data_IF_910821999757
#
_entry.id   IF_910821999757
#
_cell.length_a   1.000
_cell.length_b   1.000
_cell.length_c   1.000
_cell.angle_alpha   90.00
_cell.angle_beta   90.00
_cell.angle_gamma   90.00
#
_symmetry.space_group_name_H-M   'P 1'
#
loop_
_entity.id
_entity.type
_entity.pdbx_description
1 polymer ?
#
# COMPACT_ATOMS: atom_id res chain seq x y z
N UNK A 1 18.35 -24.02 0.77
CA UNK A 1 19.62 -24.42 -0.04
C UNK A 1 19.61 -23.10 0.37
N UNK A 2 21.26 -22.50 0.61
CA UNK A 2 21.62 -21.60 0.94
C UNK A 2 22.42 -20.79 0.17
N UNK A 3 22.08 -19.37 -0.15
CA UNK A 3 23.01 -18.45 -1.04
C UNK A 3 24.24 -18.24 -0.82
N UNK A 4 25.08 -18.55 -1.91
CA UNK A 4 26.22 -18.21 -1.74
C UNK A 4 26.91 -17.36 -2.69
N UNK A 5 27.89 -16.16 -2.31
CA UNK A 5 28.25 -15.57 -2.83
C UNK A 5 29.45 -15.91 -3.19
N UNK A 6 30.12 -16.02 -4.30
CA UNK A 6 31.74 -16.30 -4.44
C UNK A 6 32.32 -14.58 -5.29
N UNK A 7 33.57 -14.99 -4.22
CA UNK A 7 34.44 -13.66 -4.85
C UNK A 7 35.77 -14.41 -5.57
N UNK A 8 35.89 -13.82 -6.45
CA UNK A 8 37.70 -14.35 -7.52
C UNK A 8 38.06 -13.49 -7.51
N UNK A 9 39.58 -13.71 -6.87
CA UNK A 9 40.90 -12.70 -6.93
C UNK A 9 41.76 -13.47 -8.18
N UNK A 10 42.24 -13.15 -9.35
CA UNK A 10 43.42 -13.81 -9.98
C UNK A 10 44.29 -13.21 -9.81
N UNK A 11 45.57 -13.44 -9.07
CA UNK A 11 47.10 -13.47 -8.94
C UNK A 11 47.62 -14.06 -9.61
N UNK A 12 48.46 -12.97 -10.64
CA UNK A 12 49.38 -13.71 -11.77
C UNK A 12 51.05 -13.59 -11.23
N UNK A 13 51.38 -14.61 -11.39
CA UNK A 13 53.01 -14.63 -10.87
C UNK A 13 53.66 -14.69 -12.13
N UNK A 14 54.21 -13.78 -12.72
CA UNK A 14 54.94 -13.61 -14.29
C UNK A 14 56.27 -13.84 -14.08
N UNK A 15 56.50 -14.90 -12.96
CA UNK A 15 58.11 -15.29 -13.25
C UNK A 15 57.93 -16.80 -13.49
N UNK A 16 56.93 -17.22 -13.55
CA UNK A 16 56.33 -18.85 -13.80
C UNK A 16 55.26 -19.40 -14.53
N UNK A 17 54.66 -18.23 -15.29
CA UNK A 17 53.49 -18.58 -15.98
C UNK A 17 52.53 -19.16 -15.23
N UNK A 18 52.12 -19.33 -13.86
CA UNK A 18 51.52 -19.97 -13.70
C UNK A 18 49.99 -18.63 -12.98
N UNK A 19 48.54 -18.90 -13.45
CA UNK A 19 47.65 -18.24 -12.59
C UNK A 19 47.28 -19.03 -11.22
N UNK A 20 47.12 -18.50 -10.04
CA UNK A 20 46.34 -18.43 -9.08
C UNK A 20 45.27 -18.05 -8.94
N UNK A 21 44.19 -18.58 -8.72
CA UNK A 21 42.66 -17.97 -8.59
C UNK A 21 42.45 -18.45 -6.78
N UNK A 22 42.19 -17.35 -6.61
CA UNK A 22 41.77 -17.70 -5.18
C UNK A 22 40.20 -17.06 -5.07
N UNK A 23 39.47 -18.53 -4.46
CA UNK A 23 37.98 -18.22 -4.36
C UNK A 23 37.91 -18.22 -2.91
N UNK A 24 36.72 -17.29 -2.75
CA UNK A 24 35.91 -16.88 -1.05
C UNK A 24 34.37 -17.49 -1.28
N UNK A 25 34.17 -18.44 -0.79
CA UNK A 25 32.66 -18.41 -0.87
C UNK A 25 32.31 -18.20 0.99
N UNK A 26 31.10 -17.35 0.56
CA UNK A 26 30.72 -16.82 1.73
C UNK A 26 28.97 -17.15 1.88
N UNK A 27 28.39 -17.91 3.07
CA UNK A 27 26.86 -18.12 3.17
C UNK A 27 26.35 -16.83 3.63
N UNK A 28 25.37 -16.49 3.22
CA UNK A 28 24.86 -15.11 3.75
C UNK A 28 23.07 -15.13 4.07
N UNK A 29 22.91 -16.75 3.77
CA UNK A 29 21.42 -17.11 3.87
C UNK A 29 20.93 -16.16 5.53
N UNK A 30 21.18 -16.34 6.31
CA UNK A 30 20.91 -15.99 7.35
C UNK A 30 20.63 -14.53 7.36
N UNK A 31 21.97 -13.30 6.73
CA UNK A 31 21.66 -11.93 6.29
C UNK A 31 20.44 -11.49 5.77
N UNK A 32 20.44 -12.36 4.54
CA UNK A 32 19.17 -12.38 3.67
C UNK A 32 17.98 -12.36 4.46
N UNK A 33 18.06 -13.44 5.09
CA UNK A 33 16.68 -13.24 6.03
C UNK A 33 16.39 -12.60 6.98
N UNK A 34 17.45 -11.73 7.62
CA UNK A 34 17.30 -10.89 8.61
C UNK A 34 17.19 -9.80 7.65
N UNK A 35 17.44 -9.29 6.31
CA UNK A 35 17.38 -7.96 5.79
C UNK A 35 15.62 -8.43 5.21
N UNK A 36 15.16 -9.60 4.83
CA UNK A 36 13.98 -9.57 4.25
C UNK A 36 12.84 -9.74 5.30
N UNK A 37 13.31 -9.98 6.60
CA UNK A 37 12.73 -9.68 7.53
C UNK A 37 12.22 -8.52 8.16
N UNK A 38 13.06 -7.61 8.08
CA UNK A 38 13.50 -5.96 8.52
C UNK A 38 12.54 -5.25 7.37
N UNK A 39 12.65 -5.96 5.78
CA UNK A 39 11.83 -4.77 4.93
C UNK A 39 10.34 -5.75 5.25
N UNK A 40 9.94 -6.65 5.50
CA UNK A 40 8.32 -7.14 5.43
C UNK A 40 7.62 -6.40 6.61
N UNK A 41 8.86 -5.81 7.95
CA UNK A 41 8.18 -5.43 9.02
C UNK A 41 7.80 -3.99 9.05
N UNK A 42 8.24 -3.49 7.59
CA UNK A 42 8.13 -2.20 7.86
C UNK A 42 6.90 -1.41 7.34
N UNK A 43 6.51 -0.37 8.22
CA UNK A 43 5.23 0.09 8.22
C UNK A 43 4.81 1.07 7.43
N UNK A 44 3.89 0.50 6.42
CA UNK A 44 3.70 1.81 5.10
C UNK A 44 2.12 2.45 5.66
N UNK A 45 2.09 3.78 4.97
CA UNK A 45 1.14 4.62 4.90
C UNK A 45 0.14 4.35 3.71
N UNK A 46 -0.95 4.26 4.21
CA UNK A 46 -1.84 4.81 3.12
C UNK A 46 -3.26 5.30 3.27
N UNK A 47 -3.55 6.39 2.53
CA UNK A 47 -4.89 7.50 2.05
C UNK A 47 -6.33 6.07 1.22
N UNK A 48 -6.88 5.92 2.00
CA UNK A 48 -8.45 5.49 0.98
C UNK A 48 -9.28 6.92 1.58
N UNK A 49 -9.80 7.62 -0.57
CA UNK A 49 -10.80 8.22 -0.28
C UNK A 49 -12.10 7.63 -1.29
N UNK A 50 -13.77 8.20 -0.81
CA UNK A 50 -14.34 7.94 -1.71
C UNK A 50 -14.31 9.02 -2.52
N UNK A 51 -14.50 8.52 -3.82
CA UNK A 51 -14.34 9.48 -5.02
C UNK A 51 -15.44 10.19 -5.12
N UNK A 52 -16.54 9.40 -4.79
CA UNK A 52 -17.99 9.75 -5.60
C UNK A 52 -19.11 9.86 -4.38
N UNK A 53 -18.27 10.25 -3.12
CA UNK A 53 -19.43 9.84 -1.77
C UNK A 53 -20.32 10.60 -1.98
N UNK A 54 -20.82 12.06 -2.09
CA UNK A 54 -21.52 12.98 -1.73
C UNK A 54 -22.88 12.68 -2.86
N UNK A 55 -22.56 12.49 -4.13
CA UNK A 55 -23.61 12.17 -5.26
C UNK A 55 -24.14 10.53 -4.25
N UNK A 56 -23.12 10.31 -3.90
CA UNK A 56 -23.87 8.36 -3.64
C UNK A 56 -24.94 8.81 -2.49
N UNK A 57 -24.39 9.46 -1.75
CA UNK A 57 -25.03 9.98 -0.60
C UNK A 57 -26.48 10.98 -1.02
N UNK A 58 -26.53 11.91 -2.12
CA UNK A 58 -27.82 12.39 -2.75
C UNK A 58 -28.68 11.33 -3.35
N UNK A 59 -28.42 10.28 -3.48
CA UNK A 59 -29.71 9.37 -4.43
C UNK A 59 -29.99 8.76 -3.48
N UNK A 60 -29.96 9.10 -1.91
CA UNK A 60 -30.66 7.85 -0.96
C UNK A 60 -31.16 8.71 0.29
N UNK A 61 -32.31 8.25 0.54
CA UNK A 61 -33.40 8.78 1.28
C UNK A 61 -32.48 8.89 2.33
N UNK A 62 -32.95 9.82 3.19
CA UNK A 62 -32.40 10.47 4.38
C UNK A 62 -32.00 9.58 5.67
N UNK A 63 -32.78 8.31 5.47
CA UNK A 63 -32.82 7.24 7.13
C UNK A 63 -31.69 6.32 6.14
N UNK A 64 -31.78 6.43 4.94
CA UNK A 64 -31.17 5.60 4.79
C UNK A 64 -29.34 5.28 4.37
N UNK A 65 -28.80 7.01 4.13
CA UNK A 65 -27.62 7.52 4.50
C UNK A 65 -26.60 6.88 5.40
N UNK A 66 -27.21 7.13 6.41
CA UNK A 66 -26.43 6.59 7.89
C UNK A 66 -26.15 5.50 7.90
N UNK A 67 -27.27 4.34 7.12
CA UNK A 67 -26.76 2.64 7.38
C UNK A 67 -25.71 2.73 5.57
N UNK A 68 -26.10 3.21 4.86
CA UNK A 68 -24.96 3.33 3.77
C UNK A 68 -23.38 3.74 4.42
N UNK A 69 -23.78 4.60 4.88
CA UNK A 69 -22.03 5.08 5.91
C UNK A 69 -21.43 4.26 6.85
N UNK A 70 -22.03 3.33 7.27
CA UNK A 70 -22.09 2.33 8.30
C UNK A 70 -21.57 0.50 7.59
N UNK A 71 -22.49 0.74 6.51
CA UNK A 71 -21.46 -0.52 5.93
C UNK A 71 -20.36 -0.24 5.37
N UNK A 72 -20.04 0.92 4.62
CA UNK A 72 -19.06 1.23 4.21
C UNK A 72 -17.92 1.16 4.65
N UNK A 73 -18.20 2.02 6.12
CA UNK A 73 -16.95 2.17 7.56
C UNK A 73 -16.79 0.94 7.69
N UNK A 74 -17.75 -0.27 8.22
CA UNK A 74 -17.79 -1.20 8.41
C UNK A 74 -16.61 -2.40 7.43
N UNK A 75 -17.20 -2.11 6.07
CA UNK A 75 -16.57 -3.24 4.69
C UNK A 75 -14.94 -2.62 4.74
N UNK A 76 -15.16 -1.57 4.65
CA UNK A 76 -13.27 -1.08 4.70
C UNK A 76 -12.65 -1.49 5.99
N UNK A 77 -13.14 -1.19 7.19
CA UNK A 77 -12.40 -1.22 8.61
C UNK A 77 -12.00 -3.33 8.41
N UNK A 78 -13.36 -3.72 8.47
CA UNK A 78 -12.71 -5.39 8.34
C UNK A 78 -11.86 -5.65 7.05
N UNK A 79 -12.18 -5.31 5.97
CA UNK A 79 -10.99 -5.80 4.86
C UNK A 79 -9.48 -5.41 5.50
N UNK A 80 -9.38 -4.34 5.51
CA UNK A 80 -7.75 -3.90 6.27
C UNK A 80 -7.60 -4.96 7.77
N UNK A 81 -8.26 -4.64 8.57
CA UNK A 81 -8.15 -5.67 9.73
C UNK A 81 -7.85 -7.55 9.41
N UNK A 82 -7.77 -7.54 8.05
CA UNK A 82 -7.85 -9.62 8.00
C UNK A 82 -6.26 -9.06 7.36
N UNK A 83 -5.84 -7.72 7.27
CA UNK A 83 -4.59 -7.31 6.72
C UNK A 83 -3.51 -7.01 7.87
N UNK A 84 -3.95 -7.06 9.28
CA UNK A 84 -3.27 -6.41 9.98
C UNK A 84 -3.02 -4.79 9.80
N UNK A 85 -3.52 -4.23 9.52
CA UNK A 85 -4.16 -3.05 9.01
C UNK A 85 -4.63 -2.24 10.28
N UNK A 86 -4.93 -0.70 10.33
CA UNK A 86 -5.15 -0.26 11.29
C UNK A 86 -5.59 0.82 9.93
N UNK A 87 -6.93 0.90 10.65
CA UNK A 87 -7.85 2.08 9.85
C UNK A 87 -8.20 3.07 10.33
N UNK A 88 -8.31 4.51 10.83
CA UNK A 88 -8.74 5.43 11.28
C UNK A 88 -9.11 6.61 10.41
N UNK A 89 -10.46 6.63 10.37
CA UNK A 89 -11.72 7.65 9.38
C UNK A 89 -11.01 8.88 9.95
N UNK A 90 -10.62 9.66 9.33
CA UNK A 90 -10.15 11.34 9.03
C UNK A 90 -11.33 12.14 9.27
N UNK A 91 -12.11 11.88 7.84
CA UNK A 91 -13.52 12.80 7.49
C UNK A 91 -14.08 12.19 7.04
N UNK A 92 -15.22 12.18 6.40
CA UNK A 92 -16.64 11.50 5.78
C UNK A 92 -16.34 10.66 5.56
N UNK A 93 -15.69 10.97 4.22
CA UNK A 93 -14.73 10.01 2.76
C UNK A 93 -13.70 9.82 2.94
N UNK A 94 -13.05 10.12 3.85
CA UNK A 94 -11.47 9.75 3.84
C UNK A 94 -10.78 8.70 5.61
N UNK A 95 -10.18 7.97 4.75
CA UNK A 95 -9.50 6.77 5.78
C UNK A 95 -8.08 7.16 5.80
N UNK A 96 -7.18 6.88 6.54
CA UNK A 96 -5.65 6.86 7.11
C UNK A 96 -5.57 5.14 7.32
N UNK A 97 -4.58 4.91 6.87
CA UNK A 97 -4.50 3.32 6.86
C UNK A 97 -2.64 3.50 7.24
N UNK A 98 -2.55 2.57 7.78
CA UNK A 98 -1.18 2.15 8.37
C UNK A 98 -1.07 -0.03 8.28
N UNK A 99 -0.22 -0.07 7.55
CA UNK A 99 -0.42 -1.82 7.45
C UNK A 99 1.73 -2.09 7.21
N UNK A 100 1.81 -3.74 7.50
CA UNK A 100 3.59 -3.38 7.23
C UNK A 100 3.60 -4.03 5.71
N UNK A 101 4.78 -3.93 5.34
CA UNK A 101 4.83 -3.80 4.00
C UNK A 101 4.40 -5.21 3.55
N UNK A 102 4.79 -6.23 4.32
CA UNK A 102 4.16 -7.44 3.99
C UNK A 102 2.84 -7.54 3.99
N UNK A 103 2.13 -7.12 4.89
CA UNK A 103 0.73 -6.77 4.12
C UNK A 103 -0.20 -6.33 3.02
N UNK A 104 0.94 -5.32 2.73
CA UNK A 104 0.89 -4.18 1.24
C UNK A 104 1.13 -5.73 0.05
N UNK A 105 2.04 -6.12 -0.07
CA UNK A 105 2.42 -6.97 -0.79
C UNK A 105 1.14 -8.18 -1.07
N UNK A 106 0.36 -8.46 0.36
CA UNK A 106 -0.52 -9.73 -0.29
C UNK A 106 -2.03 -9.10 -0.87
N UNK A 107 -2.05 -7.39 -0.14
CA UNK A 107 -2.62 -6.89 -0.80
C UNK A 107 -3.34 -6.46 -2.57
N UNK A 108 -1.83 -6.12 -2.59
CA UNK A 108 -1.13 -6.36 -4.33
C UNK A 108 -1.54 -7.35 -5.35
N UNK A 109 -1.18 -8.62 -4.39
CA UNK A 109 -1.25 -10.06 -4.97
C UNK A 109 -2.95 -10.31 -5.36
N UNK A 110 -4.09 -10.18 -4.43
CA UNK A 110 -5.52 -9.63 -4.57
C UNK A 110 -5.94 -8.45 -5.27
N UNK A 111 -5.01 -7.45 -5.71
CA UNK A 111 -5.05 -6.97 -7.00
C UNK A 111 -5.70 -5.49 -6.07
N UNK A 112 -6.40 -5.70 -4.98
CA UNK A 112 -6.85 -4.59 -4.29
C UNK A 112 -8.13 -4.42 -4.06
N UNK A 113 -8.76 -5.97 -4.19
CA UNK A 113 -9.77 -6.26 -4.18
C UNK A 113 -11.38 -5.82 -2.99
N UNK A 114 -10.47 -4.86 -2.44
CA UNK A 114 -11.78 -3.99 -1.73
C UNK A 114 -12.36 -2.76 -2.56
N UNK A 115 -11.64 -2.57 -3.32
CA UNK A 115 -12.16 -1.78 -4.54
C UNK A 115 -13.51 -2.14 -5.31
N UNK A 116 -13.75 -3.21 -5.38
CA UNK A 116 -14.54 -3.69 -6.05
C UNK A 116 -15.88 -4.13 -5.11
N UNK A 117 -15.23 -4.35 -3.95
CA UNK A 117 -16.29 -5.01 -2.84
C UNK A 117 -17.26 -3.68 -2.45
N UNK A 118 -15.79 -2.52 -2.39
CA UNK A 118 -17.05 -1.39 -1.94
C UNK A 118 -17.94 -0.59 -2.81
N UNK A 119 -17.63 -1.35 -4.20
CA UNK A 119 -18.56 -1.27 -5.54
C UNK A 119 -20.03 -2.44 -4.87
N UNK A 120 -19.89 -2.69 -4.33
CA UNK A 120 -21.51 -3.97 -4.01
C UNK A 120 -22.05 -3.87 -3.04
N UNK A 121 -21.46 -2.34 -2.24
CA UNK A 121 -22.47 -1.54 -1.53
C UNK A 121 -23.41 -1.30 -2.07
N UNK A 122 -24.86 -1.79 -1.99
CA UNK A 122 -26.18 -1.05 -2.61
C UNK A 122 -27.16 -1.25 -1.39
N UNK A 123 -28.28 -0.07 -1.17
CA UNK A 123 -29.24 0.07 0.08
C UNK A 123 -30.01 0.74 -0.64
N UNK A 124 -30.29 0.74 -2.81
CA UNK A 124 -30.89 1.54 -3.04
C UNK A 124 -30.52 3.45 -3.89
N UNK A 125 -29.23 2.95 -3.48
CA UNK A 125 -28.36 4.31 -3.96
C UNK A 125 -28.02 4.19 -5.66
N UNK A 126 -28.52 4.55 -6.81
CA UNK A 126 -28.17 4.85 -7.89
C UNK A 126 -27.24 5.01 -8.61
N UNK A 127 -25.81 5.27 -7.88
CA UNK A 127 -24.57 5.25 -7.78
C UNK A 127 -23.53 4.45 -7.52
N UNK A 128 -22.75 3.68 -7.95
CA UNK A 128 -22.25 2.57 -7.29
C UNK A 128 -20.69 3.63 -6.31
N UNK A 129 -20.49 3.35 -5.11
CA UNK A 129 -19.75 4.00 -4.58
C UNK A 129 -18.25 3.16 -4.79
N UNK A 130 -17.24 4.53 -5.50
CA UNK A 130 -16.22 4.18 -5.57
C UNK A 130 -14.74 4.50 -4.75
N UNK A 131 -13.77 3.96 -4.79
CA UNK A 131 -13.03 3.93 -3.74
C UNK A 131 -10.83 4.53 -4.01
N UNK A 132 -10.42 4.94 -4.09
CA UNK A 132 -9.00 5.51 -4.37
C UNK A 132 -8.36 5.18 -3.39
N UNK A 133 -6.92 4.20 -3.18
CA UNK A 133 -6.16 4.34 -2.36
C UNK A 133 -4.68 5.10 -3.08
N UNK A 134 -4.43 6.24 -2.18
CA UNK A 134 -2.66 5.99 -2.57
C UNK A 134 -1.55 5.61 -1.76
N UNK A 135 -0.49 5.13 -1.82
CA UNK A 135 0.31 4.39 -0.74
C UNK A 135 1.32 5.00 -0.41
N UNK A 136 2.18 5.12 0.46
CA UNK A 136 3.34 6.31 0.65
C UNK A 136 4.25 4.99 1.28
N UNK A 137 5.47 4.11 0.66
CA UNK A 137 6.40 3.49 1.50
C UNK A 137 7.62 4.20 0.86
N UNK A 138 8.81 3.31 1.51
CA UNK A 138 10.06 3.68 1.46
C UNK A 138 10.65 4.92 1.67
N UNK A 139 10.02 5.89 2.25
CA UNK A 139 10.62 6.82 2.42
C UNK A 139 11.61 7.18 3.54
N UNK A 140 12.15 7.94 3.70
CA UNK A 140 13.12 8.09 5.22
C UNK A 140 12.57 8.09 6.54
N UNK A 141 11.41 8.87 6.48
CA UNK A 141 10.52 8.48 7.28
C UNK A 141 9.34 8.91 7.39
N UNK A 142 8.12 8.55 8.31
CA UNK A 142 6.71 8.57 7.96
C UNK A 142 5.89 9.12 7.91
N UNK A 143 6.75 10.47 8.26
CA UNK A 143 6.09 11.67 7.90
C UNK A 143 5.65 11.84 6.41
N UNK A 144 7.53 11.58 5.79
CA UNK A 144 7.32 11.54 4.16
C UNK A 144 6.65 10.16 3.62
N UNK A 145 6.61 9.53 4.13
CA UNK A 145 5.67 8.28 3.65
C UNK A 145 4.12 8.70 3.57
N UNK A 146 3.58 9.39 4.89
CA UNK A 146 2.23 10.30 4.31
C UNK A 146 2.34 10.93 3.56
N UNK A 147 2.72 12.31 3.19
CA UNK A 147 3.09 13.00 1.85
C UNK A 147 3.05 12.02 0.35
N UNK A 148 3.81 10.93 0.45
CA UNK A 148 3.94 10.35 -0.77
C UNK A 148 2.27 9.64 -0.89
N UNK A 149 1.60 9.05 0.11
CA UNK A 149 0.31 8.71 -0.19
C UNK A 149 -0.26 9.75 -0.56
N UNK A 150 -0.44 11.21 0.24
CA UNK A 150 -0.93 12.12 -0.43
C UNK A 150 -0.75 12.17 -1.91
N UNK A 151 0.36 12.35 -2.41
CA UNK A 151 0.60 12.80 -3.40
C UNK A 151 -0.04 11.68 -4.47
N UNK A 152 0.43 10.48 -4.04
CA UNK A 152 -0.30 8.96 -4.78
C UNK A 152 -1.64 9.17 -4.87
N UNK A 153 -2.92 9.54 -3.91
CA UNK A 153 -4.08 9.75 -3.90
C UNK A 153 -4.51 10.80 -4.75
N UNK A 154 -4.26 12.17 -4.52
CA UNK A 154 -3.65 13.24 -5.60
C UNK A 154 -4.07 12.78 -7.05
N UNK A 155 -3.01 12.30 -7.28
CA UNK A 155 -3.02 11.26 -8.73
C UNK A 155 -4.11 10.27 -9.26
N UNK A 156 -4.34 9.62 -8.22
CA UNK A 156 -5.82 8.13 -8.34
C UNK A 156 -6.88 9.10 -8.46
N UNK A 157 -7.16 10.25 -8.08
CA UNK A 157 -8.68 10.88 -8.27
C UNK A 157 -8.41 11.86 -9.64
N UNK A 158 -7.23 12.00 -10.11
CA UNK A 158 -7.05 12.84 -11.28
C UNK A 158 -7.09 14.08 -11.69
N UNK A 159 -7.28 15.23 -12.71
CA UNK A 159 -7.30 16.71 -12.67
C UNK A 159 -9.15 16.90 -12.25
N UNK A 160 -9.55 16.09 -12.29
CA UNK A 160 -11.24 16.62 -12.15
C UNK A 160 -11.01 17.07 -10.31
N UNK A 161 -10.78 16.40 -9.77
CA UNK A 161 -10.67 16.52 -8.38
C UNK A 161 -10.89 18.14 -7.71
N UNK A 162 -9.61 18.99 -8.55
CA UNK A 162 -8.88 19.78 -8.45
C UNK A 162 -9.75 20.97 -8.43
N UNK A 163 -10.63 20.89 -8.99
CA UNK A 163 -11.52 22.01 -9.26
C UNK A 163 -12.85 22.16 -8.56
N UNK A 164 -13.03 21.62 -7.67
CA UNK A 164 -13.54 21.03 -6.68
C UNK A 164 -13.65 21.88 -5.26
N UNK A 165 -11.78 21.29 -5.26
CA UNK A 165 -11.43 21.83 -4.14
C UNK A 165 -10.80 23.47 -3.71
N UNK A 166 -11.41 24.08 -4.85
CA UNK A 166 -10.85 25.51 -4.93
C UNK A 166 -11.74 26.63 -4.93
N UNK A 167 -13.26 26.33 -4.68
CA UNK A 167 -14.62 27.15 -4.43
C UNK A 167 -14.96 27.45 -3.03
N UNK A 168 -14.49 27.06 -1.95
CA UNK A 168 -14.57 27.45 -0.21
C UNK A 168 -13.68 28.50 0.24
#
# INVERSE_FOLDING_TARGET
MGEVVSHADILEDMSQNVSLIAMYLYDETELKEYIQKNEDNKLVVALAYLDNYEEALESVEDVRRSLLIALIDRKITKYFSNFDGLVKKLEKDKYFLIMRQSSLEALKEQRFHILDEVKTVNIGNEMAITLSIGVGLNASTYIQNYEYSRIAIEMALGPVSYTHLRAH
#
